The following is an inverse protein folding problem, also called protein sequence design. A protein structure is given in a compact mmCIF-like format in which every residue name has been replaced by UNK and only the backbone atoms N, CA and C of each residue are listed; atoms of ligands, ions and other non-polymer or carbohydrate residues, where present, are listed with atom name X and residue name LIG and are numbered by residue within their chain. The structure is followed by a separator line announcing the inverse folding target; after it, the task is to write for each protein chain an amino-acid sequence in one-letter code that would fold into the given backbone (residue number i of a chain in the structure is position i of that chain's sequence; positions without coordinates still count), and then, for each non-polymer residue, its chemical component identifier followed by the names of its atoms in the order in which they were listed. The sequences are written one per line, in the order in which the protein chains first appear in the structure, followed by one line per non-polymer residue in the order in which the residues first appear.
data_IF_816279197274
#
_entry.id   IF_816279197274
#
_cell.length_a   1.000
_cell.length_b   1.000
_cell.length_c   1.000
_cell.angle_alpha   90.00
_cell.angle_beta   90.00
_cell.angle_gamma   90.00
#
_symmetry.space_group_name_H-M   'P 1'
#
loop_
_entity.id
_entity.type
_entity.pdbx_description
1 polymer ?
#
# COMPACT_ATOMS: atom_id res chain seq x y z
N UNK A 1 -20.71 -47.08 -31.12
CA UNK A 1 -21.22 -46.29 -32.06
C UNK A 1 -20.88 -45.26 -31.14
N UNK A 2 -19.92 -44.40 -31.52
CA UNK A 2 -19.46 -42.79 -31.03
C UNK A 2 -20.23 -41.96 -32.05
N UNK A 3 -20.94 -41.17 -31.97
CA UNK A 3 -21.53 -40.15 -32.65
C UNK A 3 -20.54 -38.82 -32.59
N UNK A 4 -19.43 -38.86 -33.03
CA UNK A 4 -18.30 -37.68 -32.92
C UNK A 4 -19.05 -36.70 -33.72
N UNK A 5 -20.01 -35.59 -32.83
CA UNK A 5 -20.27 -34.49 -33.83
C UNK A 5 -19.28 -33.29 -34.01
N UNK A 6 -18.89 -33.62 -35.18
CA UNK A 6 -17.84 -32.08 -35.42
C UNK A 6 -19.06 -31.24 -35.31
N UNK A 7 -18.70 -30.02 -34.45
CA UNK A 7 -18.76 -29.00 -34.52
C UNK A 7 -18.96 -27.95 -35.66
N UNK A 8 -20.28 -27.02 -36.07
CA UNK A 8 -20.65 -26.49 -37.05
C UNK A 8 -19.33 -25.47 -37.20
N UNK A 9 -18.66 -25.43 -38.71
CA UNK A 9 -18.00 -24.16 -38.81
C UNK A 9 -18.03 -22.90 -38.78
N UNK A 10 -18.23 -22.11 -37.56
CA UNK A 10 -18.60 -20.85 -37.13
C UNK A 10 -17.69 -19.99 -38.02
N UNK A 11 -18.17 -18.94 -39.01
CA UNK A 11 -17.38 -18.07 -39.86
C UNK A 11 -16.63 -17.32 -38.83
N UNK A 12 -15.05 -16.55 -38.76
CA UNK A 12 -14.70 -15.96 -38.17
C UNK A 12 -15.64 -14.22 -38.27
N UNK A 13 -15.75 -14.14 -37.20
CA UNK A 13 -16.29 -12.51 -36.80
C UNK A 13 -15.05 -11.51 -37.11
N UNK A 14 -15.31 -10.65 -37.71
CA UNK A 14 -14.69 -9.26 -38.58
C UNK A 14 -14.63 -8.37 -37.34
N UNK A 15 -13.46 -7.88 -37.45
CA UNK A 15 -13.21 -6.75 -36.29
C UNK A 15 -14.24 -5.45 -36.28
N UNK A 16 -14.48 -5.37 -36.73
CA UNK A 16 -15.99 -4.28 -36.75
C UNK A 16 -17.00 -4.56 -36.19
N UNK A 17 -17.50 -6.04 -35.83
CA UNK A 17 -18.35 -6.91 -35.36
C UNK A 17 -18.05 -7.30 -34.11
N UNK A 18 -16.61 -8.01 -34.10
CA UNK A 18 -16.07 -7.97 -32.53
C UNK A 18 -15.98 -6.72 -31.82
N UNK A 19 -15.63 -5.89 -32.79
CA UNK A 19 -15.87 -3.81 -31.27
C UNK A 19 -17.54 -4.22 -30.56
N UNK A 20 -18.54 -3.84 -31.99
CA UNK A 20 -19.85 -3.73 -31.73
C UNK A 20 -20.48 -4.94 -30.41
N UNK A 21 -19.77 -6.02 -30.61
CA UNK A 21 -20.24 -7.56 -29.46
C UNK A 21 -19.68 -6.83 -28.37
N UNK A 22 -18.64 -6.66 -28.21
CA UNK A 22 -17.94 -6.09 -26.62
C UNK A 22 -18.61 -4.58 -26.43
N UNK A 23 -18.85 -3.83 -27.14
CA UNK A 23 -19.70 -2.84 -26.51
C UNK A 23 -21.20 -2.93 -26.04
N UNK A 24 -21.84 -3.87 -26.77
CA UNK A 24 -23.37 -4.50 -26.18
C UNK A 24 -23.10 -5.46 -24.96
N UNK A 25 -21.66 -5.96 -24.72
CA UNK A 25 -22.06 -6.66 -23.33
C UNK A 25 -21.15 -5.72 -22.31
N UNK A 26 -20.14 -4.67 -22.64
CA UNK A 26 -20.24 -3.64 -21.92
C UNK A 26 -21.06 -2.78 -21.13
N UNK A 27 -22.24 -2.64 -22.05
CA UNK A 27 -23.09 -1.98 -21.69
C UNK A 27 -24.53 -2.98 -21.00
N UNK A 28 -24.91 -4.21 -21.44
CA UNK A 28 -25.21 -4.96 -20.52
C UNK A 28 -24.71 -5.48 -18.97
N UNK A 29 -23.19 -5.64 -19.07
CA UNK A 29 -22.88 -5.52 -17.35
C UNK A 29 -22.42 -4.59 -16.57
N UNK A 30 -22.91 -3.50 -17.31
CA UNK A 30 -22.87 -1.78 -16.76
C UNK A 30 -24.23 -1.73 -15.46
N UNK A 31 -23.76 -1.87 -14.16
CA UNK A 31 -24.66 -1.86 -13.08
C UNK A 31 -25.75 -0.52 -13.19
N UNK A 32 -26.87 -0.80 -13.33
CA UNK A 32 -28.05 -0.06 -13.45
C UNK A 32 -28.35 0.01 -11.78
N UNK A 33 -27.54 1.03 -11.46
CA UNK A 33 -27.85 1.81 -10.14
C UNK A 33 -28.95 2.85 -10.31
N UNK A 34 -29.92 2.69 -10.38
CA UNK A 34 -31.20 2.99 -10.34
C UNK A 34 -31.94 3.10 -8.64
N UNK A 35 -31.45 3.64 -7.60
CA UNK A 35 -32.06 3.48 -6.90
C UNK A 35 -32.83 4.64 -6.73
N UNK A 36 -34.02 5.08 -6.72
CA UNK A 36 -34.71 6.61 -6.25
C UNK A 36 -34.95 6.89 -4.72
N UNK A 37 -33.87 8.42 -5.16
CA UNK A 37 -33.74 9.20 -4.22
C UNK A 37 -34.66 9.85 -2.87
N UNK A 38 -34.92 8.93 -1.87
CA UNK A 38 -35.45 8.49 -0.54
C UNK A 38 -34.55 10.06 0.14
N UNK A 39 -35.23 10.96 0.02
CA UNK A 39 -35.03 12.55 0.57
C UNK A 39 -34.59 12.42 1.78
N UNK A 40 -33.67 12.13 2.76
CA UNK A 40 -33.69 12.25 3.98
C UNK A 40 -32.89 13.91 4.13
N UNK A 41 -34.06 14.76 5.04
CA UNK A 41 -33.23 16.25 5.52
C UNK A 41 -32.51 15.77 6.75
N UNK A 42 -31.18 15.82 7.19
CA UNK A 42 -30.82 16.04 8.15
C UNK A 42 -29.95 17.50 8.59
N UNK A 43 -29.89 17.63 9.93
CA UNK A 43 -29.46 19.71 9.58
C UNK A 43 -28.14 19.92 10.20
N UNK A 44 -27.65 20.57 8.96
CA UNK A 44 -26.29 21.28 9.54
C UNK A 44 -25.91 22.15 11.08
N UNK A 45 -24.75 21.00 11.35
CA UNK A 45 -24.15 21.52 12.89
C UNK A 45 -23.13 22.27 11.75
N UNK A 46 -22.60 23.67 12.07
CA UNK A 46 -21.18 24.19 11.93
C UNK A 46 -20.40 23.98 13.32
N UNK A 47 -19.11 23.46 13.37
CA UNK A 47 -18.17 24.07 14.26
C UNK A 47 -17.39 24.18 13.72
N UNK A 48 -16.79 25.73 14.23
CA UNK A 48 -15.52 26.68 13.84
C UNK A 48 -14.24 25.80 14.55
N UNK A 49 -13.62 25.75 13.87
CA UNK A 49 -12.10 25.88 13.64
C UNK A 49 -11.41 26.75 14.93
N UNK A 50 -11.43 26.76 15.55
CA UNK A 50 -9.84 27.57 16.52
C UNK A 50 -8.38 26.81 16.85
N UNK A 51 -7.59 27.33 15.77
CA UNK A 51 -5.93 27.00 15.91
C UNK A 51 -5.59 27.31 17.12
N UNK A 52 -4.75 26.46 17.63
CA UNK A 52 -3.94 26.77 18.84
C UNK A 52 -2.41 26.24 17.82
N UNK A 53 -1.68 26.91 18.03
CA UNK A 53 0.05 26.78 17.76
C UNK A 53 0.95 26.83 19.25
N UNK A 54 1.20 25.92 19.55
CA UNK A 54 1.85 25.64 20.76
C UNK A 54 3.05 25.06 20.57
N UNK A 55 4.42 25.82 20.41
CA UNK A 55 5.46 25.48 20.25
C UNK A 55 6.01 25.19 22.12
N UNK A 56 6.65 24.24 21.76
CA UNK A 56 7.40 23.92 23.67
C UNK A 56 8.54 22.65 23.69
N UNK A 57 9.80 23.64 23.23
CA UNK A 57 10.90 22.51 23.77
C UNK A 57 10.98 21.66 25.26
N UNK A 58 10.95 20.58 25.15
CA UNK A 58 10.92 19.90 26.91
C UNK A 58 12.91 19.09 26.33
N UNK A 59 13.86 19.87 27.56
CA UNK A 59 14.66 19.54 28.35
C UNK A 59 14.45 18.78 29.46
N UNK A 60 14.99 17.23 28.72
CA UNK A 60 14.52 15.96 30.15
C UNK A 60 15.75 16.04 30.73
N UNK A 61 16.07 16.40 31.59
CA UNK A 61 17.18 16.25 32.97
C UNK A 61 16.61 14.88 33.28
N UNK A 62 17.77 13.78 32.99
CA UNK A 62 17.92 12.67 34.45
C UNK A 62 18.43 13.02 35.17
N UNK A 63 17.15 12.16 36.25
CA UNK A 63 17.53 11.45 37.52
C UNK A 63 17.05 10.39 37.40
N UNK A 64 17.70 9.67 37.79
CA UNK A 64 16.88 8.24 38.58
C UNK A 64 17.25 8.14 39.91
N UNK A 65 16.91 6.76 40.74
CA UNK A 65 15.90 5.71 40.36
C UNK A 65 14.74 5.42 41.13
N UNK A 66 13.35 4.80 41.20
CA UNK A 66 12.86 3.62 41.90
C UNK A 66 12.14 2.76 41.92
N UNK A 67 12.18 2.12 42.07
CA UNK A 67 11.69 0.70 42.16
C UNK A 67 10.02 0.48 42.02
N UNK A 68 9.13 0.33 41.19
CA UNK A 68 7.83 0.35 41.23
C UNK A 68 7.16 -0.65 40.54
N UNK A 69 6.47 -1.59 41.19
CA UNK A 69 5.64 -2.63 40.86
C UNK A 69 5.54 -2.69 39.43
N UNK A 70 5.27 -3.84 38.63
CA UNK A 70 5.11 -4.23 37.61
C UNK A 70 3.35 -4.53 37.44
N UNK A 71 2.79 -3.48 37.63
CA UNK A 71 0.97 -3.86 37.52
C UNK A 71 0.51 -4.80 36.30
N UNK A 72 -0.05 -5.29 36.33
CA UNK A 72 -0.56 -6.42 34.71
C UNK A 72 -1.40 -5.25 33.74
N UNK A 73 -0.11 -5.55 32.70
CA UNK A 73 -0.46 -4.80 31.57
C UNK A 73 -1.95 -5.53 31.12
N UNK A 74 -3.23 -4.79 31.54
CA UNK A 74 -4.64 -5.29 31.11
C UNK A 74 -4.30 -5.15 29.48
N UNK A 75 -5.59 -5.78 28.58
CA UNK A 75 -5.49 -5.80 27.35
C UNK A 75 -5.98 -4.31 26.66
N UNK A 76 -5.40 -3.37 26.43
CA UNK A 76 -6.37 -2.10 25.29
C UNK A 76 -6.53 -2.70 24.39
N UNK A 77 -7.63 -3.84 24.36
CA UNK A 77 -8.78 -3.86 23.54
C UNK A 77 -9.75 -3.21 23.24
N UNK A 78 -8.89 -1.83 22.56
CA UNK A 78 -9.81 -0.92 21.61
C UNK A 78 -10.90 -1.23 20.62
N UNK A 79 -12.21 -1.18 20.27
CA UNK A 79 -12.83 -2.11 19.24
C UNK A 79 -12.01 -1.17 18.17
N UNK A 80 -12.13 -2.75 17.17
CA UNK A 80 -11.42 -2.95 15.94
C UNK A 80 -11.70 -1.95 15.31
N UNK A 81 -11.29 -0.62 15.04
CA UNK A 81 -11.47 -0.55 13.11
C UNK A 81 -11.47 -1.18 12.56
N UNK A 82 -12.23 -1.67 11.69
CA UNK A 82 -11.89 -2.55 10.00
C UNK A 82 -11.73 -1.62 9.24
N UNK A 83 -10.19 -1.42 9.65
CA UNK A 83 -9.06 -1.34 8.79
C UNK A 83 -9.03 -1.77 7.23
N UNK A 84 -8.76 -1.54 6.16
CA UNK A 84 -8.47 -2.30 4.81
C UNK A 84 -9.66 -2.68 3.88
N UNK A 85 -10.70 -1.55 4.63
CA UNK A 85 -12.29 -1.70 3.81
C UNK A 85 -11.93 -1.36 2.45
N UNK A 86 -12.18 -2.41 1.69
CA UNK A 86 -12.35 -2.22 -0.21
C UNK A 86 -13.52 -0.27 -0.15
N UNK A 87 -12.87 0.61 -0.65
CA UNK A 87 -13.78 1.65 -1.29
C UNK A 87 -14.05 1.92 -2.52
N UNK A 88 -12.72 1.13 -3.37
CA UNK A 88 -13.33 0.93 -4.45
C UNK A 88 -12.20 1.43 -5.55
N UNK A 89 -12.21 1.55 -6.55
CA UNK A 89 -11.34 2.66 -7.55
C UNK A 89 -11.00 3.86 -6.91
N UNK A 90 -9.99 3.89 -7.31
CA UNK A 90 -9.67 5.52 -6.68
C UNK A 90 -10.29 6.59 -7.41
N UNK A 91 -10.78 7.36 -6.86
CA UNK A 91 -11.80 8.46 -7.70
C UNK A 91 -11.23 9.08 -8.84
N UNK A 92 -11.53 9.30 -9.96
CA UNK A 92 -11.13 10.28 -10.88
C UNK A 92 -10.22 11.46 -11.09
N UNK A 93 -10.91 12.09 -10.19
CA UNK A 93 -9.98 13.41 -9.73
C UNK A 93 -8.98 13.26 -8.49
N UNK A 94 -8.64 12.44 -8.45
CA UNK A 94 -7.78 12.30 -7.53
C UNK A 94 -6.68 11.18 -7.81
N UNK A 95 -6.56 10.80 -8.82
CA UNK A 95 -6.11 9.78 -9.78
C UNK A 95 -4.57 10.48 -10.11
N UNK A 96 -4.40 12.03 -10.48
CA UNK A 96 -3.71 12.45 -11.65
C UNK A 96 -2.74 13.19 -10.21
N UNK A 97 -3.15 13.05 -8.34
CA UNK A 97 -2.24 13.71 -7.60
C UNK A 97 -1.82 12.62 -6.94
N UNK A 98 -2.65 11.19 -7.35
CA UNK A 98 -1.75 9.88 -6.48
C UNK A 98 -0.73 9.79 -7.70
N UNK A 99 -0.81 9.54 -8.80
CA UNK A 99 0.71 9.29 -9.96
C UNK A 99 1.69 10.81 -9.72
N UNK A 100 1.31 11.76 -9.52
CA UNK A 100 2.46 12.92 -8.76
C UNK A 100 3.31 12.39 -7.47
N UNK A 101 2.20 11.63 -6.89
CA UNK A 101 3.16 11.53 -5.53
C UNK A 101 3.60 10.14 -5.77
N UNK A 102 3.52 9.30 -7.00
CA UNK A 102 4.26 8.13 -7.13
C UNK A 102 5.66 8.37 -7.86
N UNK A 103 5.88 9.70 -8.02
CA UNK A 103 7.18 10.11 -8.74
C UNK A 103 8.19 10.32 -7.54
N UNK A 104 9.24 10.40 -8.13
CA UNK A 104 10.56 10.93 -7.52
C UNK A 104 11.17 11.50 -8.27
N UNK A 105 11.29 13.12 -7.52
CA UNK A 105 12.27 14.45 -8.25
C UNK A 105 13.29 14.37 -8.73
N UNK A 106 13.66 13.58 -9.43
CA UNK A 106 14.30 13.50 -10.20
C UNK A 106 14.22 12.07 -11.57
N UNK A 107 13.29 12.14 -11.84
CA UNK A 107 12.19 11.21 -12.72
C UNK A 107 11.36 11.88 -13.92
N UNK A 108 12.14 12.10 -15.10
CA UNK A 108 11.15 12.49 -16.14
C UNK A 108 10.14 11.52 -16.81
N UNK A 109 9.22 12.08 -17.33
CA UNK A 109 7.98 11.42 -17.77
C UNK A 109 6.29 11.15 -16.98
N UNK A 110 6.34 10.74 -17.68
CA UNK A 110 4.08 10.70 -16.88
C UNK A 110 4.55 9.55 -16.51
N UNK A 111 4.08 8.63 -15.22
CA UNK A 111 3.63 7.03 -14.94
C UNK A 111 2.65 7.57 -15.41
N UNK A 112 2.85 6.08 -15.91
CA UNK A 112 1.24 5.74 -15.86
C UNK A 112 0.88 4.15 -14.97
N UNK A 113 -0.57 4.56 -14.39
CA UNK A 113 -1.43 3.83 -13.57
C UNK A 113 -1.41 2.21 -13.75
N UNK A 114 -0.93 1.25 -12.93
CA UNK A 114 -1.26 -0.50 -13.15
C UNK A 114 -2.42 -0.44 -12.27
N UNK A 115 -2.14 -0.35 -10.97
CA UNK A 115 -3.23 -0.57 -10.33
C UNK A 115 -3.53 0.50 -9.12
N UNK A 116 -4.86 0.52 -8.37
CA UNK A 116 -4.84 1.71 -7.42
C UNK A 116 -5.80 1.06 -6.86
N UNK A 117 -6.16 1.54 -5.78
CA UNK A 117 -7.50 1.16 -4.42
C UNK A 117 -7.37 2.28 -3.60
N UNK A 118 -9.16 2.53 -3.45
CA UNK A 118 -9.32 3.64 -2.53
C UNK A 118 -9.78 2.73 -1.62
N UNK A 119 -8.91 2.71 -0.34
CA UNK A 119 -9.45 1.79 1.16
C UNK A 119 -9.77 2.87 2.69
N UNK A 120 -10.77 2.12 3.15
CA UNK A 120 -10.77 2.94 4.28
C UNK A 120 -9.36 3.03 5.38
N UNK A 121 -9.21 3.75 5.98
CA UNK A 121 -7.65 4.11 6.66
C UNK A 121 -7.80 4.31 7.96
N UNK A 122 -7.45 4.40 8.60
CA UNK A 122 -7.02 4.49 9.98
C UNK A 122 -8.19 4.23 10.96
N UNK A 123 -8.35 5.85 10.73
CA UNK A 123 -9.72 6.45 11.42
C UNK A 123 -10.90 6.34 10.90
N UNK A 124 -12.24 6.39 11.08
CA UNK A 124 -13.46 6.43 10.60
C UNK A 124 -13.39 7.35 9.79
N UNK A 125 -13.30 8.30 9.61
CA UNK A 125 -12.54 9.48 8.75
C UNK A 125 -12.04 10.10 7.99
N UNK A 126 -10.95 8.45 8.03
CA UNK A 126 -9.78 8.32 7.15
C UNK A 126 -9.88 7.55 5.92
N UNK A 127 -9.12 7.64 5.21
CA UNK A 127 -9.31 7.02 3.59
C UNK A 127 -7.85 7.10 2.97
N UNK A 128 -7.71 6.14 2.67
CA UNK A 128 -5.92 5.72 1.91
C UNK A 128 -6.20 5.56 0.28
N UNK A 129 -5.48 6.03 -0.58
CA UNK A 129 -5.10 6.08 -1.61
C UNK A 129 -3.76 4.79 -2.03
N UNK A 130 -4.07 3.62 -2.77
CA UNK A 130 -2.95 2.79 -2.99
C UNK A 130 -2.47 2.72 -3.98
N UNK A 131 -1.69 2.73 -4.67
CA UNK A 131 -1.28 2.76 -6.11
C UNK A 131 0.17 1.62 -6.27
N UNK A 132 -0.06 1.15 -7.48
CA UNK A 132 0.60 0.91 -8.32
C UNK A 132 0.98 1.54 -9.74
N UNK A 133 1.95 2.01 -9.75
CA UNK A 133 2.62 2.82 -10.83
C UNK A 133 3.92 2.53 -11.80
N UNK A 134 3.70 2.53 -13.39
CA UNK A 134 5.53 2.12 -13.89
C UNK A 134 5.48 3.85 -14.24
N UNK A 135 7.64 3.96 -14.00
CA UNK A 135 7.52 5.25 -15.22
C UNK A 135 8.50 4.10 -16.25
N UNK A 136 8.36 4.23 -16.95
CA UNK A 136 8.88 3.51 -18.65
C UNK A 136 9.93 4.36 -18.99
N UNK A 137 9.88 5.47 -18.65
CA UNK A 137 11.14 6.31 -19.18
C UNK A 137 12.00 6.45 -17.86
N UNK A 138 12.13 5.26 -17.09
CA UNK A 138 12.99 5.98 -15.67
C UNK A 138 13.66 4.62 -16.06
N UNK A 139 14.07 3.70 -17.14
CA UNK A 139 15.21 2.63 -17.10
C UNK A 139 16.53 3.60 -17.91
N UNK A 140 17.47 3.92 -16.07
CA UNK A 140 18.43 3.31 -17.11
C UNK A 140 19.45 5.06 -17.71
N UNK A 141 18.49 6.13 -17.64
CA UNK A 141 19.70 6.91 -16.84
C UNK A 141 20.55 6.78 -15.67
N UNK A 142 21.50 5.93 -15.93
CA UNK A 142 22.63 6.05 -15.35
C UNK A 142 22.74 6.88 -14.62
N UNK A 143 22.55 6.83 -13.33
CA UNK A 143 22.67 8.46 -12.43
C UNK A 143 24.20 9.19 -12.97
N UNK A 144 24.06 10.18 -14.18
CA UNK A 144 25.02 11.01 -15.24
C UNK A 144 25.79 10.66 -14.11
N UNK A 145 27.26 10.35 -14.07
CA UNK A 145 28.17 10.08 -13.12
C UNK A 145 28.95 11.70 -12.91
N UNK A 146 27.80 12.31 -11.80
CA UNK A 146 27.98 13.77 -11.55
C UNK A 146 29.58 13.82 -11.52
N UNK A 147 29.98 14.21 -12.49
CA UNK A 147 31.12 14.39 -12.64
C UNK A 147 31.99 15.46 -11.43
N UNK A 148 32.70 14.40 -10.71
CA UNK A 148 33.41 14.86 -9.17
C UNK A 148 33.57 16.28 -9.28
N UNK A 149 33.49 16.95 -8.65
CA UNK A 149 33.45 18.92 -8.56
C UNK A 149 35.58 18.74 -9.24
N UNK A 150 35.79 19.45 -10.04
CA UNK A 150 37.21 18.98 -10.45
C UNK A 150 38.23 19.53 -8.91
N UNK A 151 39.15 18.52 -8.61
CA UNK A 151 39.94 18.80 -7.43
C UNK A 151 40.72 19.85 -7.36
N UNK A 152 40.75 21.21 -7.21
CA UNK A 152 40.81 22.42 -7.32
C UNK A 152 41.43 23.00 -6.15
N UNK A 153 40.01 22.92 -5.17
CA UNK A 153 39.80 23.96 -3.70
C UNK A 153 39.31 22.26 -2.45
N UNK A 154 40.88 22.27 -1.66
CA UNK A 154 41.18 20.86 -0.95
C UNK A 154 41.12 21.87 0.30
N UNK A 155 40.08 21.95 1.13
CA UNK A 155 40.22 22.58 2.86
C UNK A 155 40.66 20.41 3.25
N UNK A 156 41.98 20.63 3.86
CA UNK A 156 42.48 19.39 4.63
C UNK A 156 41.62 18.72 5.39
N UNK A 157 40.82 18.09 5.72
CA UNK A 157 39.86 17.38 6.27
C UNK A 157 39.29 15.87 5.92
N UNK A 158 39.83 14.95 6.82
CA UNK A 158 39.05 13.67 6.71
C UNK A 158 38.70 12.84 5.29
N UNK A 159 39.38 11.73 4.89
CA UNK A 159 39.06 10.75 3.89
C UNK A 159 37.84 10.14 4.02
N UNK A 160 36.61 10.75 4.17
CA UNK A 160 35.19 10.40 3.67
C UNK A 160 34.92 9.10 2.72
N UNK A 161 35.38 7.70 2.34
CA UNK A 161 34.79 7.59 1.45
C UNK A 161 33.48 7.82 0.32
N UNK A 162 33.51 8.12 -0.35
CA UNK A 162 32.61 8.69 -1.28
C UNK A 162 31.38 7.57 -1.12
N UNK A 163 29.99 7.45 -0.57
CA UNK A 163 28.95 6.89 -0.79
C UNK A 163 28.72 6.31 -2.04
N UNK A 164 28.24 5.10 -2.26
CA UNK A 164 27.63 4.94 -3.91
C UNK A 164 26.47 5.28 -3.62
N UNK A 165 25.80 6.49 -3.91
CA UNK A 165 24.70 7.26 -4.23
C UNK A 165 24.13 6.49 -5.48
N UNK A 166 24.01 5.53 -6.22
CA UNK A 166 23.52 4.62 -6.97
C UNK A 166 22.42 4.42 -6.78
N UNK A 167 21.01 4.14 -7.24
CA UNK A 167 20.23 3.71 -7.16
C UNK A 167 19.97 2.45 -6.91
N UNK A 168 20.06 1.24 -6.18
CA UNK A 168 19.57 -0.31 -5.95
C UNK A 168 19.77 -0.89 -7.62
N UNK A 169 21.02 -1.12 -7.81
CA UNK A 169 20.81 -2.19 -9.31
C UNK A 169 19.40 -3.11 -9.21
N UNK A 170 18.82 -2.94 -8.40
CA UNK A 170 17.66 -3.98 -8.35
C UNK A 170 16.45 -3.23 -8.83
N UNK A 171 16.16 -2.19 -9.15
CA UNK A 171 14.53 -1.59 -9.53
C UNK A 171 14.62 -0.71 -10.96
N UNK A 172 15.45 -0.97 -12.07
CA UNK A 172 15.61 -0.91 -13.37
C UNK A 172 14.11 -0.80 -14.40
N UNK A 173 12.91 -1.86 -13.84
CA UNK A 173 11.66 -1.38 -14.70
C UNK A 173 10.67 -0.44 -14.22
N UNK A 174 11.34 0.69 -13.04
CA UNK A 174 10.51 1.65 -13.16
C UNK A 174 9.07 1.40 -12.66
N UNK A 175 9.03 0.42 -11.73
CA UNK A 175 7.86 0.20 -10.97
C UNK A 175 8.06 0.86 -9.62
N UNK A 176 6.93 1.44 -9.13
CA UNK A 176 6.69 2.29 -8.20
C UNK A 176 5.51 1.73 -7.15
N UNK A 177 5.16 2.29 -5.76
CA UNK A 177 4.10 2.17 -5.24
C UNK A 177 4.13 3.70 -4.22
N UNK A 178 3.01 3.80 -4.22
CA UNK A 178 2.88 5.07 -3.59
C UNK A 178 1.50 5.03 -2.75
N UNK A 179 1.56 5.45 -1.80
CA UNK A 179 0.06 5.69 -1.14
C UNK A 179 -0.13 6.72 -0.48
N UNK A 180 -1.87 7.43 -0.36
CA UNK A 180 -1.86 9.03 0.34
C UNK A 180 -3.11 8.75 1.40
N UNK A 181 -2.65 9.65 2.14
CA UNK A 181 -3.68 9.49 3.37
C UNK A 181 -4.82 10.57 3.21
N UNK A 182 -5.86 10.62 3.47
CA UNK A 182 -6.75 11.80 3.63
C UNK A 182 -7.85 11.69 4.41
N UNK A 183 -7.99 12.69 5.95
CA UNK A 183 -6.98 13.53 5.47
C UNK A 183 -5.38 13.52 6.33
N UNK A 184 -4.36 14.17 5.58
CA UNK A 184 -2.89 13.50 6.68
C UNK A 184 -3.27 13.98 7.90
N UNK A 185 -3.53 12.38 8.19
CA UNK A 185 -3.20 12.77 10.36
C UNK A 185 -2.00 12.91 10.60
N UNK A 186 -1.18 13.45 11.33
CA UNK A 186 0.15 13.45 12.08
C UNK A 186 0.07 12.88 13.04
N UNK A 187 -1.21 12.68 13.62
CA UNK A 187 -1.84 11.79 15.00
C UNK A 187 -1.28 9.99 14.73
N UNK A 188 -1.32 9.73 13.80
CA UNK A 188 -1.30 8.13 13.67
C UNK A 188 -0.30 7.84 12.48
N UNK A 189 0.29 8.10 11.97
CA UNK A 189 1.26 7.78 11.09
C UNK A 189 1.70 8.70 10.00
N UNK A 190 2.67 7.83 8.88
CA UNK A 190 2.72 8.32 7.53
C UNK A 190 2.02 9.18 6.83
N UNK A 191 1.57 9.54 6.49
CA UNK A 191 0.64 10.59 5.73
C UNK A 191 0.77 10.26 4.47
N UNK A 192 1.78 9.87 3.70
CA UNK A 192 2.31 9.47 2.80
C UNK A 192 3.69 8.16 2.46
N UNK A 193 3.43 7.19 1.55
CA UNK A 193 4.82 6.67 1.38
C UNK A 193 4.83 6.10 -0.08
N UNK A 194 6.34 6.47 -0.61
CA UNK A 194 6.56 6.49 -2.32
C UNK A 194 7.85 5.14 -1.88
N UNK A 195 7.92 4.18 -3.04
CA UNK A 195 8.92 3.62 -2.96
C UNK A 195 9.08 2.75 -4.36
N UNK A 196 9.92 1.97 -4.50
CA UNK A 196 10.40 1.20 -5.73
C UNK A 196 10.29 0.07 -5.30
N UNK A 197 9.41 -0.31 -6.27
CA UNK A 197 9.34 -2.28 -6.81
C UNK A 197 10.24 -2.93 -6.78
N UNK A 198 11.09 -4.38 -6.39
CA UNK A 198 12.32 -4.50 -7.12
C UNK A 198 12.02 -5.46 -8.34
N UNK A 199 12.92 -5.62 -9.66
CA UNK A 199 13.05 -6.17 -10.34
C UNK A 199 12.44 -7.58 -9.96
N UNK A 200 12.97 -8.02 -8.97
CA UNK A 200 13.22 -9.57 -8.63
C UNK A 200 11.58 -9.70 -8.17
N UNK A 201 10.99 -8.74 -6.94
CA UNK A 201 9.98 -8.90 -6.89
C UNK A 201 8.88 -8.82 -7.50
N UNK A 202 8.77 -7.34 -8.58
CA UNK A 202 8.18 -7.41 -10.31
C UNK A 202 8.01 -8.91 -10.86
N UNK A 203 9.27 -9.48 -11.25
CA UNK A 203 9.37 -10.74 -12.14
C UNK A 203 8.73 -12.28 -11.45
N UNK A 204 8.68 -12.61 -9.98
CA UNK A 204 8.01 -13.40 -9.33
C UNK A 204 6.94 -13.64 -9.75
N UNK A 205 6.30 -14.70 -10.62
CA UNK A 205 4.91 -14.61 -10.32
C UNK A 205 4.72 -15.96 -9.16
N UNK A 206 2.80 -15.25 -8.89
CA UNK A 206 2.44 -16.25 -8.01
C UNK A 206 2.01 -17.83 -8.29
N UNK A 207 2.37 -18.51 -8.11
CA UNK A 207 1.87 -20.10 -8.35
C UNK A 207 0.95 -20.75 -7.23
N UNK A 208 0.20 -21.55 -7.71
CA UNK A 208 -0.73 -22.40 -6.47
C UNK A 208 0.37 -22.42 -4.77
N UNK A 209 1.37 -22.91 -4.97
CA UNK A 209 2.19 -23.10 -3.87
C UNK A 209 2.76 -21.74 -2.80
N UNK A 210 2.77 -20.44 -4.03
CA UNK A 210 3.19 -19.20 -3.36
C UNK A 210 2.08 -18.57 -3.97
N UNK A 211 0.59 -18.59 -3.33
CA UNK A 211 -0.49 -17.79 -3.96
C UNK A 211 -0.25 -15.92 -3.73
N UNK A 212 0.65 -15.51 -2.84
CA UNK A 212 1.19 -14.30 -3.12
C UNK A 212 2.96 -14.15 -3.15
N UNK A 213 2.62 -13.09 -3.96
CA UNK A 213 4.11 -12.69 -4.08
C UNK A 213 4.30 -10.87 -3.99
N UNK A 214 5.55 -10.96 -2.49
CA UNK A 214 5.22 -9.60 -2.02
C UNK A 214 6.00 -8.71 -2.71
N UNK A 215 5.50 -7.26 -3.54
CA UNK A 215 6.05 -6.42 -3.79
C UNK A 215 6.64 -5.17 -3.19
N UNK A 216 5.99 -5.08 -1.95
CA UNK A 216 6.77 -3.92 -1.25
C UNK A 216 5.94 -4.31 0.35
N UNK A 217 6.84 -3.52 1.53
CA UNK A 217 6.29 -4.05 2.69
C UNK A 217 6.95 -2.95 3.73
N UNK A 218 6.33 -2.79 4.69
CA UNK A 218 6.64 -1.48 6.12
C UNK A 218 7.13 -2.46 7.14
N UNK A 219 7.34 -3.91 7.04
CA UNK A 219 7.67 -4.50 8.13
C UNK A 219 9.30 -3.94 8.33
N UNK A 220 9.59 -3.99 10.28
CA UNK A 220 10.56 -3.17 10.38
C UNK A 220 10.92 -3.26 12.21
N UNK A 221 11.99 -3.10 12.24
CA UNK A 221 12.34 -2.62 13.91
C UNK A 221 11.71 -0.98 13.95
N UNK A 222 11.24 -0.63 14.96
CA UNK A 222 10.82 0.22 15.41
C UNK A 222 12.24 1.58 15.94
N UNK A 223 12.62 2.33 15.30
CA UNK A 223 13.88 3.57 15.40
C UNK A 223 13.48 4.34 16.78
N UNK A 224 12.58 4.77 16.53
CA UNK A 224 11.60 5.44 17.87
C UNK A 224 10.39 4.69 18.52
N UNK A 225 10.42 5.71 19.53
CA UNK A 225 8.78 5.47 20.59
C UNK A 225 7.70 5.46 19.29
N UNK A 226 6.56 4.77 19.10
CA UNK A 226 5.71 5.12 18.75
C UNK A 226 4.04 4.73 19.43
N UNK A 227 3.35 5.61 18.97
CA UNK A 227 1.71 5.29 20.19
C UNK A 227 0.69 4.55 19.13
N UNK A 228 1.55 4.29 17.58
CA UNK A 228 0.38 3.43 16.56
C UNK A 228 1.89 2.77 15.69
N UNK A 229 0.78 1.70 15.88
CA UNK A 229 1.91 0.72 14.81
C UNK A 229 0.86 0.41 13.73
N UNK A 230 1.69 1.25 12.54
CA UNK A 230 0.86 0.78 11.01
C UNK A 230 1.89 -0.48 10.23
N UNK A 231 1.46 -1.56 9.69
CA UNK A 231 2.36 -2.00 8.71
C UNK A 231 1.30 -2.24 7.76
N UNK A 232 1.68 -2.79 6.41
CA UNK A 232 1.12 -2.88 4.77
C UNK A 232 1.97 -3.67 4.37
N UNK A 233 1.30 -3.95 3.25
CA UNK A 233 2.03 -5.63 2.26
C UNK A 233 1.14 -4.83 0.88
N UNK A 234 1.96 -4.75 0.11
CA UNK A 234 1.72 -4.86 -1.56
C UNK A 234 2.01 -6.34 -1.98
N UNK A 235 1.20 -6.64 -2.63
CA UNK A 235 1.12 -8.38 -3.18
C UNK A 235 0.78 -8.38 -4.78
N UNK A 236 1.44 -9.14 -5.79
CA UNK A 236 0.79 -10.03 -6.59
C UNK A 236 -0.05 -11.15 -5.95
N UNK A 237 -1.21 -11.25 -7.04
CA UNK A 237 -2.02 -12.34 -6.03
C UNK A 237 -1.78 -14.01 -7.16
N UNK A 238 -2.25 -14.77 -7.03
CA UNK A 238 -2.37 -15.50 -7.78
C UNK A 238 -3.88 -15.78 -8.23
N UNK A 239 -4.46 -16.04 -9.20
CA UNK A 239 -6.03 -15.93 -9.82
C UNK A 239 -7.05 -16.41 -8.93
N UNK A 240 -6.60 -17.74 -8.42
CA UNK A 240 -7.32 -18.34 -7.55
C UNK A 240 -7.45 -17.60 -5.90
N UNK A 241 -6.87 -16.54 -5.41
CA UNK A 241 -6.96 -15.65 -4.34
C UNK A 241 -8.02 -14.75 -4.48
N UNK A 242 -9.16 -15.07 -3.30
CA UNK A 242 -10.55 -14.27 -3.20
C UNK A 242 -10.19 -13.48 -1.89
N UNK A 243 -9.62 -13.92 -1.49
CA UNK A 243 -9.45 -13.03 -0.01
C UNK A 243 -7.98 -12.87 0.74
N UNK A 244 -7.78 -11.69 1.70
CA UNK A 244 -6.57 -12.04 2.27
C UNK A 244 -6.92 -11.41 3.63
N UNK A 245 -5.69 -11.80 4.53
CA UNK A 245 -6.00 -11.53 6.15
C UNK A 245 -4.64 -11.55 6.30
N UNK A 246 -4.20 -10.54 7.10
CA UNK A 246 -3.07 -10.18 7.77
C UNK A 246 -3.07 -9.64 9.26
N UNK A 247 -1.92 -10.27 9.76
CA UNK A 247 -2.35 -9.64 11.56
C UNK A 247 -0.77 -8.97 11.82
N UNK A 248 -0.62 -8.34 12.63
CA UNK A 248 0.75 -8.15 13.18
C UNK A 248 1.17 -9.12 14.64
N UNK A 249 2.76 -9.44 14.09
CA UNK A 249 3.58 -10.50 15.38
C UNK A 249 3.93 -9.24 16.46
N UNK A 250 4.20 -8.75 17.51
CA UNK A 250 4.74 -8.01 18.44
C UNK A 250 5.56 -8.75 18.92
N UNK A 251 6.66 -9.24 19.09
CA UNK A 251 7.56 -9.52 20.38
C UNK A 251 6.75 -11.03 20.58
N UNK A 252 6.49 -11.63 19.43
CA UNK A 252 5.89 -13.25 19.37
C UNK A 252 4.10 -13.13 19.59
N UNK A 253 3.87 -11.86 20.14
CA UNK A 253 2.55 -11.76 20.38
C UNK A 253 1.92 -11.43 19.26
N UNK A 254 0.38 -12.46 18.42
CA UNK A 254 0.09 -11.87 17.37
C UNK A 254 -1.42 -11.15 17.71
N UNK A 255 -1.45 -9.85 16.88
CA UNK A 255 -2.79 -9.24 16.86
C UNK A 255 -3.84 -9.94 16.37
N UNK A 256 -5.12 -9.34 16.37
CA UNK A 256 -6.27 -10.01 15.47
C UNK A 256 -5.97 -9.58 13.70
N UNK A 257 -6.53 -10.62 13.31
CA UNK A 257 -6.66 -10.82 11.66
C UNK A 257 -7.51 -9.39 11.20
N UNK A 258 -6.93 -9.06 10.25
CA UNK A 258 -7.43 -8.25 9.54
C UNK A 258 -7.49 -8.10 8.05
N UNK A 259 -8.77 -7.97 7.73
CA UNK A 259 -9.04 -8.38 5.97
C UNK A 259 -8.43 -7.28 5.01
N UNK A 260 -7.71 -7.89 4.09
CA UNK A 260 -7.24 -6.72 2.55
C UNK A 260 -7.98 -7.06 2.11
N UNK A 261 -7.49 -6.36 0.89
CA UNK A 261 -8.48 -6.11 -0.44
C UNK A 261 -7.74 -6.87 -1.87
N UNK A 262 -8.13 -7.69 -2.09
CA UNK A 262 -7.75 -8.74 -3.40
C UNK A 262 -8.58 -7.99 -4.99
N UNK A 263 -7.83 -7.88 -5.88
CA UNK A 263 -8.65 -7.57 -7.13
C UNK A 263 -7.38 -7.39 -8.29
N UNK A 264 -7.61 -7.66 -9.28
CA UNK A 264 -7.00 -7.38 -10.77
C UNK A 264 -5.84 -8.23 -10.72
N UNK A 265 -5.59 -9.15 -9.86
CA UNK A 265 -4.01 -9.90 -9.80
C UNK A 265 -3.02 -9.05 -8.68
N UNK A 266 -4.01 -8.23 -8.01
CA UNK A 266 -3.01 -7.52 -6.54
C UNK A 266 -4.08 -7.73 -5.35
N UNK A 267 -3.06 -7.59 -4.17
CA UNK A 267 -3.54 -7.74 -2.93
C UNK A 267 -2.95 -6.80 -2.13
N UNK A 268 -3.56 -6.12 -1.46
CA UNK A 268 -3.13 -5.04 0.01
C UNK A 268 -3.59 -5.35 0.72
N UNK A 269 -3.01 -5.19 1.93
CA UNK A 269 -3.42 -5.74 3.24
C UNK A 269 -2.74 -4.52 4.39
N UNK A 270 -3.48 -3.79 5.58
CA UNK A 270 -3.00 -3.39 6.34
C UNK A 270 -3.34 -3.81 7.57
N UNK A 271 -2.22 -3.63 8.36
CA UNK A 271 -2.29 -3.89 9.72
C UNK A 271 -2.13 -2.84 10.74
N UNK A 272 -2.48 -2.61 11.94
CA UNK A 272 -2.72 -1.60 12.65
C UNK A 272 -2.57 -1.82 13.97
N UNK A 273 -1.78 -1.41 14.91
CA UNK A 273 -2.14 -1.20 16.39
C UNK A 273 -2.35 0.18 17.65
N UNK A 274 -2.77 0.52 18.30
CA UNK A 274 -2.72 1.21 19.21
C UNK A 274 -1.72 0.92 20.39
N UNK A 275 -1.13 1.73 21.24
CA UNK A 275 -0.23 1.20 22.20
C UNK A 275 1.10 2.01 22.50
N UNK A 276 2.02 1.12 22.93
CA UNK A 276 3.01 2.18 23.88
C UNK A 276 3.95 1.20 22.71
N UNK A 277 4.53 1.36 21.83
CA UNK A 277 5.68 0.34 21.10
C UNK A 277 6.84 1.18 21.39
N UNK A 278 8.02 0.67 21.85
CA UNK A 278 9.29 1.16 22.06
C UNK A 278 9.96 0.63 20.73
N UNK A 279 11.14 1.73 20.77
CA UNK A 279 12.45 1.14 19.93
C UNK A 279 13.58 0.29 20.16
N UNK A 280 13.11 -0.56 19.10
CA UNK A 280 14.18 -1.81 19.23
C UNK A 280 12.90 -2.92 19.43
N UNK A 281 11.14 -2.70 19.16
CA UNK A 281 10.93 -3.88 18.95
C UNK A 281 10.72 -3.96 17.65
N UNK A 282 10.62 -5.86 17.53
CA UNK A 282 10.43 -5.79 16.19
C UNK A 282 8.69 -6.07 16.21
N UNK A 283 8.63 -5.44 14.62
CA UNK A 283 7.38 -5.98 14.04
C UNK A 283 7.59 -7.01 13.20
N UNK A 284 6.62 -7.75 12.87
CA UNK A 284 6.61 -8.72 11.94
C UNK A 284 4.83 -9.04 11.35
N UNK A 285 4.77 -9.51 9.80
CA UNK A 285 3.66 -9.45 9.88
C UNK A 285 3.20 -11.03 9.07
N UNK A 286 2.06 -11.65 10.21
CA UNK A 286 1.64 -12.55 9.25
C UNK A 286 0.59 -12.17 8.31
N UNK A 287 0.04 -13.43 6.96
CA UNK A 287 -0.37 -13.26 6.15
C UNK A 287 -1.00 -14.49 5.67
N UNK A 288 -2.42 -14.59 5.37
CA UNK A 288 -3.22 -15.88 4.46
C UNK A 288 -3.53 -15.32 3.72
N UNK A 289 -3.85 -16.45 2.62
CA UNK A 289 -4.80 -16.16 1.19
C UNK A 289 -5.65 -16.69 1.52
N UNK A 290 -7.02 -16.82 0.72
CA UNK A 290 -8.16 -17.85 0.63
C UNK A 290 -8.72 -17.82 -0.63
N UNK A 291 -8.93 -18.95 -0.63
CA UNK A 291 -9.46 -18.99 -2.17
C UNK A 291 -11.36 -18.53 -2.40
N UNK A 292 -12.12 -18.76 -3.52
CA UNK A 292 -13.37 -18.46 -3.48
C UNK A 292 -14.29 -19.32 -2.23
N UNK A 293 -14.09 -20.08 -1.94
CA UNK A 293 -14.64 -21.21 -1.25
C UNK A 293 -13.94 -21.62 0.31
N UNK A 294 -13.40 -20.48 0.61
CA UNK A 294 -12.47 -20.09 1.65
C UNK A 294 -11.67 -21.00 2.15
N UNK A 295 -11.31 -21.89 1.37
CA UNK A 295 -9.87 -22.88 1.93
C UNK A 295 -8.30 -21.65 1.63
N UNK A 296 -7.99 -22.07 2.70
CA UNK A 296 -6.14 -21.32 3.12
C UNK A 296 -5.76 -21.72 1.81
N UNK A 297 -4.94 -21.26 0.92
CA UNK A 297 -3.71 -20.86 0.07
C UNK A 297 -2.51 -21.31 0.66
N UNK A 298 -1.58 -21.63 0.13
CA UNK A 298 -0.13 -21.27 0.37
C UNK A 298 0.41 -20.22 0.41
N UNK A 299 0.73 -19.68 0.93
CA UNK A 299 1.87 -18.41 1.27
C UNK A 299 3.45 -18.50 1.74
N UNK A 300 4.26 -17.66 1.25
CA UNK A 300 5.67 -17.87 1.17
C UNK A 300 5.76 -17.10 2.57
#
# INVERSE_FOLDING_TARGET
MTTDLEPPRVPPLTAAERARLRNRLMERARPTNRRPLARWAAPVVGVGAVAAVVAGTLVVTSQSPDAGVAGPSGPIASPAAKVGVDLGTVPAADVAKLLASCQFPDETGRGKLVWSRHVRGITTDSTMMVALAVNPQAPGKAATTRTPPRSGDRPTGDPRKPGSGGAPDFAKLGYRYCMMRTPPSAEVGASASVGRVSDKGWKAEPTAQHALVTLAVTDGDFTMDLRTLQAWRLYRAHPDVAKVEARYVLNGKPGPWTSGVVTDGFAYTEVQAGGKFTSGQRLTTEVRAFDAHGKQLPTS
#
